data_IF_671002540561
#
_entry.id   IF_671002540561
#
_cell.length_a   1.000
_cell.length_b   1.000
_cell.length_c   1.000
_cell.angle_alpha   90.00
_cell.angle_beta   90.00
_cell.angle_gamma   90.00
#
_symmetry.space_group_name_H-M   'P 1'
#
loop_
_entity.id
_entity.type
_entity.pdbx_description
1 polymer ?
#
# COMPACT_ATOMS: atom_id res chain seq x y z
N UNK A 1 5.91 -7.93 -2.91
CA UNK A 1 6.54 -6.71 -1.21
C UNK A 1 5.10 -7.11 -0.32
N UNK A 2 5.79 -7.12 1.06
CA UNK A 2 4.30 -7.29 1.86
C UNK A 2 4.25 -5.43 2.54
N UNK A 3 3.15 -4.66 2.62
CA UNK A 3 2.03 -3.68 2.81
C UNK A 3 1.35 -4.39 4.20
N UNK A 4 1.64 -2.83 5.21
CA UNK A 4 0.61 -3.02 5.94
C UNK A 4 0.33 -1.69 6.26
N UNK A 5 -0.90 -1.40 6.21
CA UNK A 5 -1.86 -0.20 6.87
C UNK A 5 -3.22 -0.09 7.79
N UNK A 6 -3.13 0.31 9.27
CA UNK A 6 -3.83 0.15 9.89
C UNK A 6 -3.61 -1.36 10.56
N UNK A 7 -4.70 -2.36 10.50
CA UNK A 7 -4.30 -3.48 10.79
C UNK A 7 -4.83 -4.44 9.65
N UNK A 8 -4.69 -4.06 8.66
CA UNK A 8 -4.85 -4.53 7.33
C UNK A 8 -3.14 -5.21 6.66
N UNK A 9 -2.87 -5.87 6.14
CA UNK A 9 -1.34 -6.26 5.52
C UNK A 9 -2.03 -7.51 4.20
N UNK A 10 -1.24 -6.96 3.32
CA UNK A 10 -1.50 -7.60 1.86
C UNK A 10 -0.51 -7.74 0.97
N UNK A 11 -0.50 -8.51 0.09
CA UNK A 11 1.12 -8.56 -0.91
C UNK A 11 0.95 -7.92 -2.12
N UNK A 12 1.80 -6.90 -2.40
CA UNK A 12 1.39 -6.20 -4.03
C UNK A 12 2.96 -5.81 -4.84
N UNK A 13 2.95 -5.41 -6.01
CA UNK A 13 4.14 -4.58 -6.95
C UNK A 13 3.85 -3.29 -6.47
N UNK A 14 5.26 -2.57 -6.64
CA UNK A 14 5.18 -1.40 -6.69
C UNK A 14 4.95 -1.05 -7.98
N UNK A 15 4.30 0.16 -8.69
CA UNK A 15 4.58 0.66 -9.65
C UNK A 15 5.67 2.39 -9.75
N UNK A 16 6.70 2.36 -10.41
CA UNK A 16 7.05 3.75 -10.34
C UNK A 16 6.15 4.26 -11.12
N UNK A 17 6.05 5.72 -10.85
CA UNK A 17 5.30 6.81 -11.84
C UNK A 17 5.94 8.27 -11.33
N UNK A 18 6.09 9.25 -12.12
CA UNK A 18 6.27 10.41 -11.80
C UNK A 18 7.46 10.99 -10.65
N UNK A 19 8.07 9.87 -10.83
CA UNK A 19 9.43 10.31 -9.58
C UNK A 19 8.76 9.50 -8.14
N UNK A 20 7.43 8.77 -8.45
CA UNK A 20 7.20 8.52 -7.23
C UNK A 20 6.14 6.87 -7.37
N UNK A 21 6.31 6.44 -5.85
CA UNK A 21 6.21 4.82 -6.36
C UNK A 21 4.83 4.62 -5.78
N UNK A 22 3.27 4.35 -6.46
CA UNK A 22 2.52 3.85 -6.46
C UNK A 22 2.29 2.10 -5.77
N UNK A 23 1.52 2.30 -4.96
CA UNK A 23 1.50 1.18 -4.52
C UNK A 23 0.11 0.71 -4.36
N UNK A 24 -0.38 -0.41 -5.21
CA UNK A 24 -1.63 -0.62 -5.27
C UNK A 24 -2.44 -1.02 -4.09
N UNK A 25 -3.78 -0.90 -3.79
CA UNK A 25 -5.00 -1.65 -3.19
C UNK A 25 -6.30 -1.70 -3.87
N UNK A 26 -6.58 -2.49 -2.78
CA UNK A 26 -8.42 -3.18 -4.08
C UNK A 26 -9.21 -1.84 -2.99
N UNK A 27 -10.51 -1.48 -3.87
CA UNK A 27 -10.95 -0.43 -3.22
C UNK A 27 -11.37 -1.29 -1.76
N UNK A 28 -12.25 -2.54 -2.01
CA UNK A 28 -12.73 -2.58 -0.84
C UNK A 28 -12.33 -3.14 0.63
N UNK A 29 -10.53 -2.90 0.39
CA UNK A 29 -9.68 -3.02 1.35
C UNK A 29 -9.84 -1.55 2.05
N UNK A 30 -9.86 -0.46 0.73
CA UNK A 30 -9.31 0.69 1.49
C UNK A 30 -10.72 1.15 2.13
N UNK A 31 -11.90 0.79 1.44
CA UNK A 31 -13.47 1.19 2.21
C UNK A 31 -12.98 0.38 3.86
N UNK A 32 -12.73 -0.87 3.62
CA UNK A 32 -12.97 -1.55 5.13
C UNK A 32 -11.99 -1.16 6.54
N UNK A 33 -10.87 -0.35 6.12
CA UNK A 33 -9.88 0.75 6.89
C UNK A 33 -10.46 1.99 6.97
N UNK A 34 -11.41 2.42 6.10
CA UNK A 34 -11.78 3.19 6.00
C UNK A 34 -10.79 4.68 6.00
N UNK A 35 -10.22 4.61 4.55
CA UNK A 35 -9.00 5.38 4.31
C UNK A 35 -10.15 6.56 2.84
N UNK A 36 -10.09 7.53 2.55
CA UNK A 36 -10.18 8.37 1.98
C UNK A 36 -9.37 9.04 0.79
N UNK A 37 -9.86 9.83 -0.17
CA UNK A 37 -8.54 10.78 -0.95
C UNK A 37 -8.63 11.96 -0.48
N UNK A 38 -7.26 11.98 -0.05
CA UNK A 38 -6.61 13.21 0.95
C UNK A 38 -5.85 12.70 2.26
N UNK A 39 -6.44 11.96 2.57
CA UNK A 39 -5.89 11.16 3.70
C UNK A 39 -4.20 11.19 3.57
N UNK A 40 -3.38 11.49 4.20
CA UNK A 40 -2.03 10.59 4.76
C UNK A 40 -2.03 9.61 5.64
N UNK A 41 -1.85 8.41 5.03
CA UNK A 41 -1.80 7.53 5.61
C UNK A 41 -0.72 7.07 6.24
N UNK A 42 -0.04 5.98 7.24
CA UNK A 42 1.12 5.61 7.50
C UNK A 42 0.98 4.07 6.97
N UNK A 43 2.49 3.88 6.20
CA UNK A 43 2.42 2.56 6.07
C UNK A 43 3.60 1.81 6.35
N UNK A 44 3.52 0.76 6.29
CA UNK A 44 5.22 -0.15 6.53
C UNK A 44 5.07 -1.23 5.26
N UNK A 45 6.27 -0.80 4.62
CA UNK A 45 6.39 -1.45 3.56
C UNK A 45 7.80 -2.68 3.58
N UNK A 46 7.53 -4.19 3.84
CA UNK A 46 8.65 -5.10 3.76
C UNK A 46 9.10 -5.69 2.02
N UNK A 47 10.08 -5.15 1.68
CA UNK A 47 11.08 -5.57 0.84
C UNK A 47 11.36 -6.92 1.06
N UNK A 48 10.87 -7.49 -0.19
CA UNK A 48 11.64 -8.90 -0.14
C UNK A 48 12.60 -9.14 -1.00
N UNK A 49 13.70 -9.47 -0.38
CA UNK A 49 15.22 -9.91 -1.02
C UNK A 49 14.82 -10.21 -2.48
N UNK A 50 15.47 -9.05 -3.35
CA UNK A 50 15.17 -9.88 -5.07
C UNK A 50 16.51 -10.47 -4.74
N UNK A 51 16.60 -11.69 -4.41
CA UNK A 51 16.93 -12.47 -4.77
C UNK A 51 17.86 -12.71 -6.46
#
# INVERSE_FOLDING_TARGET
MTVTAAKMTWTTAVIPKDGRYLIPMKDAMRKAIGIELGDVVKMKVKLGKNG
#
